data_IF_841309449238
#
_entry.id   IF_841309449238
#
_cell.length_a   1.000
_cell.length_b   1.000
_cell.length_c   1.000
_cell.angle_alpha   90.00
_cell.angle_beta   90.00
_cell.angle_gamma   90.00
#
_symmetry.space_group_name_H-M   'P 1'
#
loop_
_entity.id
_entity.type
_entity.pdbx_description
1 polymer ?
#
# COMPACT_ATOMS: atom_id res chain seq x y z
N UNK A 1 -14.64 -13.54 -8.34
CA UNK A 1 -13.45 -13.89 -7.14
C UNK A 1 -13.71 -12.80 -5.93
N UNK A 2 -13.48 -13.25 -4.72
CA UNK A 2 -13.85 -12.35 -3.34
C UNK A 2 -12.35 -12.28 -3.21
N UNK A 3 -12.47 -11.00 -2.69
CA UNK A 3 -11.05 -10.22 -1.87
C UNK A 3 -11.45 -9.77 -0.70
N UNK A 4 -10.94 -10.40 0.46
CA UNK A 4 -10.57 -10.36 1.68
C UNK A 4 -10.21 -8.66 1.93
N UNK A 5 -10.96 -6.90 2.11
CA UNK A 5 -10.47 -6.06 1.85
C UNK A 5 -10.41 -5.64 3.51
N UNK A 6 -8.99 -4.86 3.85
CA UNK A 6 -8.86 -4.38 5.29
C UNK A 6 -8.84 -3.01 5.11
N UNK A 7 -9.59 -1.81 5.28
CA UNK A 7 -9.14 -0.27 5.56
C UNK A 7 -9.07 0.23 7.02
N UNK A 8 -7.89 0.91 6.91
CA UNK A 8 -7.35 1.10 8.39
C UNK A 8 -7.07 2.84 8.68
N UNK A 9 -7.80 3.18 9.50
CA UNK A 9 -7.84 4.90 9.89
C UNK A 9 -9.20 5.45 9.06
N UNK A 10 -8.67 6.41 8.86
CA UNK A 10 -9.88 7.32 7.61
C UNK A 10 -10.42 6.70 6.71
N UNK A 11 -9.61 5.42 5.93
CA UNK A 11 -10.09 4.81 5.15
C UNK A 11 -11.42 4.42 5.45
N UNK A 12 -11.63 3.72 6.75
CA UNK A 12 -12.99 2.67 7.00
C UNK A 12 -14.14 3.47 6.66
N UNK A 13 -14.18 4.89 6.27
CA UNK A 13 -14.76 5.55 5.71
C UNK A 13 -15.70 4.97 4.19
N UNK A 14 -14.49 4.32 3.24
CA UNK A 14 -14.88 3.41 2.51
C UNK A 14 -15.54 2.30 2.35
N UNK A 15 -15.59 1.60 3.49
CA UNK A 15 -15.78 0.24 3.90
C UNK A 15 -17.39 -0.13 3.50
N UNK A 16 -18.69 0.95 2.91
CA UNK A 16 -19.60 0.58 2.16
C UNK A 16 -20.92 0.27 3.46
N UNK A 17 -20.27 0.67 4.85
CA UNK A 17 -21.34 0.55 5.82
C UNK A 17 -20.59 -0.49 7.09
N UNK A 18 -19.39 -0.97 6.42
CA UNK A 18 -19.07 -1.98 7.30
C UNK A 18 -17.59 -1.17 8.69
N UNK A 19 -17.81 0.46 8.34
CA UNK A 19 -17.27 1.14 9.26
C UNK A 19 -16.99 0.83 10.55
N UNK A 20 -16.29 0.64 11.55
CA UNK A 20 -16.21 0.70 12.80
C UNK A 20 -15.54 1.11 13.56
N UNK A 21 -15.38 2.65 12.37
CA UNK A 21 -14.55 4.26 13.19
C UNK A 21 -13.25 4.25 13.00
N UNK A 22 -12.09 2.98 13.18
CA UNK A 22 -11.09 3.33 13.48
C UNK A 22 -10.56 1.95 11.82
N UNK A 23 -11.28 1.14 11.15
CA UNK A 23 -11.44 0.27 10.92
C UNK A 23 -12.65 -0.24 10.12
N UNK A 24 -12.67 -0.76 8.59
CA UNK A 24 -13.49 -1.68 7.93
C UNK A 24 -12.92 -2.61 7.40
N UNK A 25 -13.92 -3.91 7.26
CA UNK A 25 -13.43 -5.09 6.60
C UNK A 25 -13.95 -5.80 6.33
N UNK A 26 -14.70 -5.84 4.75
CA UNK A 26 -15.10 -6.10 3.96
C UNK A 26 -15.14 -6.94 2.87
N UNK A 27 -15.86 -7.83 2.25
CA UNK A 27 -15.61 -8.60 0.99
C UNK A 27 -15.76 -8.28 -0.12
N UNK A 28 -14.46 -7.65 -1.00
CA UNK A 28 -15.30 -7.39 -2.31
C UNK A 28 -15.48 -8.21 -3.70
N UNK A 29 -16.53 -8.41 -3.92
CA UNK A 29 -16.82 -9.61 -5.17
C UNK A 29 -16.31 -8.67 -6.59
N UNK A 30 -15.56 -9.00 -7.28
CA UNK A 30 -14.95 -8.57 -8.61
C UNK A 30 -14.99 -9.68 -9.47
N UNK A 31 -15.00 -8.71 -10.93
CA UNK A 31 -14.56 -10.28 -11.82
C UNK A 31 -13.23 -10.83 -11.70
N UNK A 32 -12.85 -11.88 -12.50
CA UNK A 32 -11.79 -12.48 -12.62
C UNK A 32 -10.81 -11.65 -13.07
N UNK A 33 -9.51 -11.46 -12.78
CA UNK A 33 -8.42 -10.80 -13.27
C UNK A 33 -8.71 -9.81 -13.19
N UNK A 34 -9.63 -8.79 -12.40
CA UNK A 34 -9.30 -7.60 -11.73
C UNK A 34 -8.02 -7.15 -11.12
N UNK A 35 -7.77 -6.09 -11.18
CA UNK A 35 -6.47 -5.57 -10.89
C UNK A 35 -6.68 -4.37 -9.30
N UNK A 36 -5.75 -4.16 -9.02
CA UNK A 36 -5.76 -3.29 -7.62
C UNK A 36 -6.57 -2.01 -7.84
N UNK A 37 -6.71 -1.28 -9.06
CA UNK A 37 -6.93 -0.09 -9.83
C UNK A 37 -8.81 -0.57 -9.68
N UNK A 38 -9.30 -1.78 -10.09
CA UNK A 38 -10.17 -2.19 -10.79
C UNK A 38 -11.17 -1.98 -8.86
N UNK A 39 -9.84 -2.70 -7.72
CA UNK A 39 -10.71 -2.92 -6.84
C UNK A 39 -11.16 -1.51 -5.67
N UNK A 40 -9.98 -0.67 -6.13
CA UNK A 40 -9.69 0.76 -5.72
C UNK A 40 -11.34 1.61 -6.25
N UNK A 41 -11.44 1.33 -7.49
CA UNK A 41 -12.81 2.00 -8.51
C UNK A 41 -13.93 1.30 -7.73
N UNK A 42 -14.04 0.13 -7.29
CA UNK A 42 -15.13 -0.80 -6.71
C UNK A 42 -15.45 -0.06 -5.45
N UNK A 43 -14.56 0.44 -4.47
CA UNK A 43 -14.73 0.87 -2.86
C UNK A 43 -14.83 2.46 -2.82
N UNK A 44 -14.59 3.22 -4.49
CA UNK A 44 -14.78 4.24 -4.74
C UNK A 44 -14.00 5.18 -3.90
N UNK A 45 -12.57 4.74 -3.89
CA UNK A 45 -11.24 5.03 -3.07
C UNK A 45 -10.50 5.40 -4.02
N UNK A 46 -9.90 7.33 -3.85
CA UNK A 46 -9.22 7.89 -4.63
C UNK A 46 -7.16 6.98 -4.12
N UNK A 47 -6.89 6.58 -5.25
CA UNK A 47 -5.28 6.16 -5.20
C UNK A 47 -4.71 6.92 -4.11
N UNK A 48 -4.91 8.25 -4.13
CA UNK A 48 -3.93 9.29 -3.03
C UNK A 48 -4.51 9.10 -1.64
N UNK A 49 -5.81 8.88 -1.49
CA UNK A 49 -5.86 8.60 -0.12
C UNK A 49 -5.40 7.48 1.07
N UNK A 50 -4.82 6.59 0.33
CA UNK A 50 -3.94 5.49 0.84
C UNK A 50 -2.57 5.83 0.72
N UNK A 51 -2.03 5.30 2.27
CA UNK A 51 -0.78 5.36 2.23
C UNK A 51 0.36 3.99 2.23
N UNK A 52 -0.11 3.45 2.94
CA UNK A 52 0.68 1.56 3.04
C UNK A 52 -0.42 0.64 1.94
N UNK A 53 -0.29 -0.14 1.27
CA UNK A 53 -0.99 -1.71 0.84
C UNK A 53 -0.52 -2.73 1.06
N UNK A 54 -0.85 -3.75 1.65
CA UNK A 54 -0.22 -5.15 1.23
C UNK A 54 -1.29 -5.71 1.16
N UNK A 55 -1.03 -6.82 0.15
CA UNK A 55 -1.46 -7.76 -0.75
C UNK A 55 -1.07 -9.04 -0.32
N UNK A 56 -1.44 -10.08 0.37
CA UNK A 56 -0.96 -11.18 1.05
C UNK A 56 -0.22 -10.99 2.08
N UNK A 57 0.05 -10.37 2.59
CA UNK A 57 0.83 -9.69 3.65
C UNK A 57 2.51 -8.94 2.77
N UNK A 58 2.59 -9.16 1.49
CA UNK A 58 3.58 -8.35 1.25
C UNK A 58 3.33 -7.19 0.46
N UNK A 59 4.14 -5.94 1.29
CA UNK A 59 4.43 -4.61 0.73
C UNK A 59 3.85 -4.61 -0.51
N UNK A 60 2.89 -3.49 -0.97
CA UNK A 60 2.28 -3.20 -2.84
C UNK A 60 2.65 -1.58 -2.78
N UNK A 61 2.18 -0.99 -2.24
CA UNK A 61 2.65 0.35 -2.08
C UNK A 61 2.83 0.68 -0.37
N UNK A 62 3.07 2.37 -1.18
CA UNK A 62 3.66 3.28 0.28
C UNK A 62 3.28 4.75 -0.16
N UNK A 63 3.62 5.85 1.02
CA UNK A 63 3.35 6.85 0.40
C UNK A 63 4.16 7.45 -0.70
N UNK A 64 3.36 7.88 -1.87
CA UNK A 64 3.74 8.76 -3.05
C UNK A 64 4.62 7.61 -3.94
N UNK A 65 4.54 5.96 -3.43
CA UNK A 65 4.81 5.04 -4.11
C UNK A 65 3.57 3.61 -4.71
N UNK A 66 3.13 4.13 -5.33
CA UNK A 66 1.88 3.27 -5.75
C UNK A 66 2.18 2.29 -7.10
N UNK A 67 3.17 1.69 -7.25
CA UNK A 67 3.35 1.01 -8.27
C UNK A 67 2.00 -0.79 -9.02
N UNK A 68 1.73 -1.02 -7.70
CA UNK A 68 0.46 -2.15 -7.65
C UNK A 68 -0.69 -1.59 -8.16
N UNK A 69 -1.20 -1.11 -9.29
CA UNK A 69 -2.55 -0.36 -9.29
C UNK A 69 -2.34 -1.47 -10.67
N UNK A 70 -1.93 -2.02 -11.30
CA UNK A 70 -1.82 -3.08 -12.27
C UNK A 70 -2.00 -4.56 -12.05
N UNK A 71 -1.60 -4.90 -10.32
CA UNK A 71 -1.54 -5.57 -9.72
C UNK A 71 -2.57 -6.77 -9.92
N UNK A 72 -2.58 -8.10 -10.43
CA UNK A 72 -4.06 -8.56 -10.74
C UNK A 72 -3.97 -9.37 -9.74
N UNK A 73 -5.35 -9.16 -8.75
CA UNK A 73 -5.91 -10.11 -7.85
C UNK A 73 -6.42 -11.54 -8.49
N UNK A 74 -6.27 -12.49 -7.77
CA UNK A 74 -6.46 -13.93 -7.24
C UNK A 74 -7.89 -13.56 -6.17
N UNK A 75 -8.80 -15.08 -6.63
CA UNK A 75 -9.89 -15.78 -5.92
C UNK A 75 -9.29 -16.06 -4.30
N UNK A 76 -9.94 -15.19 -3.30
CA UNK A 76 -9.26 -15.43 -2.07
C UNK A 76 -8.00 -14.42 -1.09
N UNK A 77 -7.61 -13.24 -2.28
CA UNK A 77 -6.62 -12.80 -1.66
C UNK A 77 -6.91 -11.68 -0.54
N UNK A 78 -6.13 -11.40 -0.05
CA UNK A 78 -6.55 -10.39 1.19
C UNK A 78 -5.45 -8.70 0.82
N UNK A 79 -6.21 -7.77 0.84
CA UNK A 79 -6.20 -6.50 0.59
C UNK A 79 -5.87 -5.29 1.65
N UNK A 80 -4.98 -5.44 2.84
CA UNK A 80 -4.82 -3.78 3.52
C UNK A 80 -4.43 -2.74 3.27
N UNK A 81 -5.05 -1.38 3.49
CA UNK A 81 -5.12 -0.58 2.96
C UNK A 81 -4.86 0.56 4.10
N UNK A 82 -4.08 1.23 4.15
CA UNK A 82 -3.86 1.84 5.76
C UNK A 82 -3.69 3.23 5.16
N UNK A 83 -4.04 4.56 5.86
CA UNK A 83 -4.41 5.78 5.48
C UNK A 83 -3.11 6.33 5.67
N UNK A 84 -2.43 7.54 5.38
CA UNK A 84 -1.56 8.32 5.12
C UNK A 84 -0.80 8.67 6.37
N UNK A 85 -1.54 8.41 7.43
CA UNK A 85 -1.41 8.89 9.38
C UNK A 85 -1.21 8.12 9.81
N UNK A 86 -1.11 6.57 9.20
CA UNK A 86 -1.10 5.53 9.65
C UNK A 86 0.81 5.51 10.24
N UNK A 87 0.90 5.25 11.26
CA UNK A 87 2.14 5.28 12.37
C UNK A 87 3.05 3.90 11.17
N UNK A 88 4.58 3.94 10.63
CA UNK A 88 4.92 3.03 10.44
C UNK A 88 6.14 2.53 11.02
N UNK A 89 6.12 1.23 11.19
CA UNK A 89 7.17 0.28 12.72
C UNK A 89 8.44 0.60 11.50
N UNK A 90 9.57 0.97 12.54
CA UNK A 90 10.46 0.98 11.34
C UNK A 90 10.93 -0.82 10.83
N UNK A 91 10.98 -1.44 11.21
CA UNK A 91 10.90 -2.92 11.06
C UNK A 91 10.89 -3.11 9.84
N UNK A 92 9.55 -2.38 9.10
CA UNK A 92 9.27 -2.91 8.07
C UNK A 92 9.92 -1.90 6.63
N UNK A 93 10.38 -1.03 6.74
CA UNK A 93 11.47 -0.59 6.16
C UNK A 93 13.33 -1.00 5.53
N UNK A 94 12.96 -2.20 6.31
CA UNK A 94 14.57 -2.80 5.61
C UNK A 94 14.44 -4.57 5.67
N UNK A 95 13.27 -4.87 5.31
CA UNK A 95 12.99 -6.74 5.63
C UNK A 95 11.75 -7.03 5.25
N UNK A 96 10.78 -6.16 4.90
CA UNK A 96 9.30 -6.40 4.50
C UNK A 96 9.45 -7.36 3.23
N UNK A 97 8.92 -8.31 3.32
CA UNK A 97 8.55 -8.71 1.78
C UNK A 97 7.62 -8.07 0.87
N UNK A 98 8.09 -7.64 -0.53
CA UNK A 98 7.14 -7.08 -1.37
C UNK A 98 7.18 -7.65 -2.70
N UNK A 99 5.66 -7.60 -2.92
CA UNK A 99 5.38 -7.12 -4.94
C UNK A 99 6.55 -6.81 -5.47
N UNK A 100 6.75 -7.86 -6.64
CA UNK A 100 8.11 -7.65 -7.53
C UNK A 100 7.90 -5.82 -8.13
N UNK A 101 6.26 -5.60 -7.87
CA UNK A 101 6.44 -4.39 -8.85
C UNK A 101 6.92 -2.76 -7.71
N UNK A 102 6.79 -4.05 -6.67
CA UNK A 102 7.44 -2.38 -5.73
C UNK A 102 8.82 -2.59 -5.64
N UNK A 103 8.84 -3.36 -5.84
CA UNK A 103 10.79 -4.10 -5.17
C UNK A 103 11.57 -3.07 -6.88
N UNK A 104 10.48 -3.46 -8.12
CA UNK A 104 11.45 -2.76 -9.43
C UNK A 104 11.08 -1.17 -9.30
N UNK A 105 10.18 -0.82 -8.45
CA UNK A 105 9.72 1.33 -8.80
C UNK A 105 10.83 1.60 -7.61
N UNK A 106 11.03 0.84 -6.85
CA UNK A 106 12.29 1.38 -5.26
C UNK A 106 13.69 1.44 -6.11
N UNK A 107 13.86 0.13 -6.95
CA UNK A 107 15.18 0.13 -7.63
C UNK A 107 15.24 1.46 -8.57
N UNK A 108 14.50 1.49 -9.26
CA UNK A 108 14.50 2.78 -10.55
C UNK A 108 14.61 4.18 -9.71
N UNK A 109 13.65 4.52 -8.49
CA UNK A 109 13.84 5.15 -7.79
C UNK A 109 15.48 5.72 -7.36
N UNK A 110 16.24 4.61 -7.34
CA UNK A 110 17.59 4.39 -6.36
C UNK A 110 18.49 4.95 -7.24
N UNK A 111 18.53 4.91 -8.93
CA UNK A 111 19.26 4.95 -9.83
C UNK A 111 19.00 6.39 -10.61
N UNK A 112 17.79 6.76 -10.17
CA UNK A 112 17.22 8.16 -10.60
C UNK A 112 17.19 9.29 -9.71
N UNK A 113 18.25 9.32 -8.75
CA UNK A 113 18.61 10.09 -7.98
C UNK A 113 18.37 10.45 -6.65
N UNK A 114 19.02 9.78 -5.61
CA UNK A 114 19.34 10.73 -4.50
C UNK A 114 20.32 10.19 -3.36
N UNK A 115 21.59 10.78 -3.83
CA UNK A 115 23.06 10.21 -3.13
C UNK A 115 22.92 11.35 -1.74
N UNK A 116 22.45 11.06 -0.93
CA UNK A 116 22.26 11.19 0.27
C UNK A 116 23.94 11.58 0.79
N UNK A 117 24.43 12.44 0.27
CA UNK A 117 25.92 13.31 0.78
C UNK A 117 25.59 13.27 2.46
N UNK A 118 25.58 12.05 3.39
CA UNK A 118 26.26 12.70 4.71
C UNK A 118 27.26 13.01 5.10
N UNK A 119 27.52 14.68 4.93
CA UNK A 119 28.21 15.73 4.78
C UNK A 119 29.06 15.05 6.46
N UNK A 120 30.08 14.18 6.56
CA UNK A 120 30.83 14.18 8.05
C UNK A 120 31.12 15.25 8.36
N UNK A 121 30.47 15.74 9.38
CA UNK A 121 30.78 16.94 10.42
C UNK A 121 32.03 16.35 11.39
N UNK A 122 33.27 16.38 10.41
CA UNK A 122 34.69 16.50 11.01
C UNK A 122 34.75 17.87 11.85
N UNK A 123 34.26 18.18 13.13
CA UNK A 123 34.03 18.38 14.31
C UNK A 123 35.92 18.50 14.13
N UNK A 124 36.06 19.84 14.24
CA UNK A 124 37.80 20.36 14.42
C UNK A 124 37.31 21.93 15.58
N UNK A 125 38.11 21.86 16.66
CA UNK A 125 37.63 23.13 16.99
C UNK A 125 38.44 22.61 19.17
#
# INVERSE_FOLDING_TARGET
MVVDVWLYGGLSKYGRGADQGSFANLEARLRGGSTIGDLLAFLHMPGGERGITFINGQLSAMPGIQPDMDHILSDGDRAAFFHLNSMWPFQYRHGAAMIRELAEAMQAGKDGGLHHSYGEHESNA
#
